data_IF_883457438460
#
_entry.id   IF_883457438460
#
_cell.length_a   1.000
_cell.length_b   1.000
_cell.length_c   1.000
_cell.angle_alpha   90.00
_cell.angle_beta   90.00
_cell.angle_gamma   90.00
#
_symmetry.space_group_name_H-M   'P 1'
#
loop_
_entity.id
_entity.type
_entity.pdbx_description
1 polymer ?
#
# COMPACT_ATOMS: atom_id res chain seq x y z
N UNK A 1 -21.91 25.57 -2.01
CA UNK A 1 -22.18 25.18 -0.82
C UNK A 1 -22.36 23.41 -1.41
N UNK A 2 -21.83 22.37 -1.19
CA UNK A 2 -22.02 20.72 -0.47
C UNK A 2 -22.51 20.40 0.12
N UNK A 3 -23.78 20.03 0.45
CA UNK A 3 -24.53 18.86 1.09
C UNK A 3 -24.65 17.99 0.83
N UNK A 4 -24.13 16.81 1.79
CA UNK A 4 -24.27 15.52 1.51
C UNK A 4 -25.66 14.96 2.11
N UNK A 5 -26.15 13.39 1.83
CA UNK A 5 -27.38 13.53 2.48
C UNK A 5 -26.23 12.91 3.65
N UNK A 6 -26.97 12.77 5.13
CA UNK A 6 -26.63 11.89 6.03
C UNK A 6 -27.54 10.37 5.84
N UNK A 7 -26.66 9.19 5.88
CA UNK A 7 -26.82 8.10 5.58
C UNK A 7 -27.56 7.07 6.61
N UNK A 8 -27.73 8.03 7.79
CA UNK A 8 -28.24 7.43 8.93
C UNK A 8 -30.31 7.73 8.41
N UNK A 9 -30.19 9.23 9.27
CA UNK A 9 -31.25 10.16 9.20
C UNK A 9 -31.99 10.90 7.62
N UNK A 10 -31.01 10.69 5.88
CA UNK A 10 -31.45 11.23 5.31
C UNK A 10 -31.60 12.45 5.33
N UNK A 11 -31.34 13.36 6.10
CA UNK A 11 -31.29 14.63 6.15
C UNK A 11 -29.81 15.45 5.46
N UNK A 12 -29.71 16.29 4.72
CA UNK A 12 -28.80 17.32 4.14
C UNK A 12 -27.42 17.68 5.51
N UNK A 13 -26.59 17.23 5.14
CA UNK A 13 -25.45 17.31 6.13
C UNK A 13 -24.40 18.22 5.58
N UNK A 14 -23.90 19.18 6.03
CA UNK A 14 -22.34 19.70 5.39
C UNK A 14 -21.20 18.77 5.08
N UNK A 15 -21.00 18.58 3.50
CA UNK A 15 -19.74 17.89 3.28
C UNK A 15 -18.71 17.81 3.84
N UNK A 16 -18.55 18.55 5.05
CA UNK A 16 -17.31 18.80 6.19
C UNK A 16 -17.81 18.77 7.43
N UNK A 17 -18.98 18.37 7.66
CA UNK A 17 -19.53 18.26 9.13
C UNK A 17 -18.50 16.92 9.23
N UNK A 18 -18.31 16.51 10.52
CA UNK A 18 -17.41 15.36 11.51
C UNK A 18 -19.02 14.28 11.81
N UNK A 19 -20.22 14.85 12.45
CA UNK A 19 -21.15 14.53 13.40
C UNK A 19 -22.43 15.38 12.64
N UNK A 20 -23.32 14.48 12.08
CA UNK A 20 -24.81 14.76 11.13
C UNK A 20 -25.64 15.97 12.56
N UNK A 21 -25.82 17.06 12.63
CA UNK A 21 -26.38 17.91 13.53
C UNK A 21 -27.96 17.18 13.96
N UNK A 22 -28.59 16.72 13.09
CA UNK A 22 -29.70 16.10 12.92
C UNK A 22 -29.65 14.97 13.42
N UNK A 23 -28.89 13.94 13.62
CA UNK A 23 -29.36 12.75 14.06
C UNK A 23 -28.03 12.59 15.00
N UNK A 24 -26.94 13.09 14.98
CA UNK A 24 -25.62 13.13 15.49
C UNK A 24 -25.10 12.12 15.46
N UNK A 25 -25.26 10.97 14.39
CA UNK A 25 -24.32 10.19 13.61
C UNK A 25 -23.04 10.81 13.26
N UNK A 26 -21.91 9.58 12.90
CA UNK A 26 -20.73 10.29 12.62
C UNK A 26 -20.31 10.32 10.80
N UNK A 27 -20.58 11.33 10.56
CA UNK A 27 -20.47 11.56 8.69
C UNK A 27 -19.22 11.35 8.58
N UNK A 28 -18.72 10.40 8.13
CA UNK A 28 -17.51 9.71 7.36
C UNK A 28 -17.14 10.84 6.35
N UNK A 29 -16.02 11.28 6.02
CA UNK A 29 -15.59 12.41 5.32
C UNK A 29 -14.82 11.46 4.60
N UNK A 30 -14.94 10.60 3.69
CA UNK A 30 -14.65 9.47 2.80
C UNK A 30 -13.45 10.34 2.20
N UNK A 31 -12.00 11.13 2.78
CA UNK A 31 -11.28 11.01 2.17
C UNK A 31 -10.60 9.50 2.31
N UNK A 32 -10.74 8.59 0.76
CA UNK A 32 -10.20 7.39 0.47
C UNK A 32 -8.88 8.09 0.50
N UNK A 33 -8.03 8.43 1.69
CA UNK A 33 -6.48 8.57 1.99
C UNK A 33 -6.00 6.85 1.79
N UNK A 34 -6.16 6.44 0.61
CA UNK A 34 -4.82 5.40 0.09
C UNK A 34 -3.84 6.38 0.17
N UNK A 35 -2.93 6.66 1.19
CA UNK A 35 -2.26 7.73 1.84
C UNK A 35 -1.44 7.05 0.51
N UNK A 36 -0.58 8.00 -0.36
CA UNK A 36 0.38 7.75 -1.36
C UNK A 36 1.41 6.78 -0.77
N UNK A 37 1.87 6.95 0.63
CA UNK A 37 2.61 6.47 1.68
C UNK A 37 2.27 4.31 1.14
N UNK A 38 0.57 4.48 1.14
CA UNK A 38 0.20 2.50 0.74
C UNK A 38 0.63 1.95 -0.93
N UNK A 39 0.59 3.34 -1.45
CA UNK A 39 1.08 3.22 -3.17
C UNK A 39 2.96 2.55 -2.86
N UNK A 40 3.05 3.44 -2.22
CA UNK A 40 4.87 3.46 -1.90
C UNK A 40 5.41 2.39 -1.43
N UNK A 41 4.62 1.69 -0.42
CA UNK A 41 4.80 0.61 0.53
C UNK A 41 4.85 -0.73 -0.23
N UNK A 42 3.29 -0.47 -0.96
CA UNK A 42 3.58 -1.42 -2.26
C UNK A 42 4.24 -1.67 -3.24
N UNK A 43 4.66 -0.63 -3.79
CA UNK A 43 5.91 -0.80 -4.91
C UNK A 43 7.15 -0.80 -4.68
N UNK A 44 7.78 -0.15 -3.26
CA UNK A 44 9.05 -0.93 -2.41
C UNK A 44 8.89 -2.23 -2.36
N UNK A 45 7.86 -3.12 -1.83
CA UNK A 45 7.19 -4.27 -1.44
C UNK A 45 8.34 -5.09 -2.41
N UNK A 46 6.89 -4.90 -4.05
CA UNK A 46 7.05 -5.66 -5.69
C UNK A 46 8.75 -5.15 -5.72
N UNK A 47 9.24 -3.92 -5.20
CA UNK A 47 10.76 -4.00 -6.11
C UNK A 47 11.63 -4.75 -5.30
N UNK A 48 11.31 -4.92 -4.19
CA UNK A 48 12.31 -5.78 -3.62
C UNK A 48 12.14 -7.61 -3.61
N UNK A 49 11.01 -7.59 -3.75
CA UNK A 49 10.55 -8.77 -3.96
C UNK A 49 10.38 -9.73 -5.70
N UNK A 50 10.70 -9.10 -6.99
CA UNK A 50 10.83 -8.69 -7.83
C UNK A 50 11.90 -9.54 -8.60
N UNK A 51 13.00 -9.41 -7.65
CA UNK A 51 14.34 -9.83 -8.35
C UNK A 51 14.63 -10.86 -7.57
N UNK A 52 13.90 -11.45 -6.48
CA UNK A 52 14.05 -12.22 -5.61
C UNK A 52 13.53 -13.64 -5.69
N UNK A 53 12.05 -13.01 -6.85
CA UNK A 53 10.87 -14.56 -7.83
C UNK A 53 11.80 -14.36 -8.88
N UNK A 54 13.15 -13.57 -9.51
CA UNK A 54 14.15 -13.94 -10.56
C UNK A 54 14.99 -14.60 -10.40
N UNK A 55 15.36 -14.62 -9.31
CA UNK A 55 16.35 -15.29 -8.75
C UNK A 55 15.95 -16.51 -7.70
N UNK A 56 14.63 -17.28 -7.95
CA UNK A 56 14.49 -17.75 -7.07
C UNK A 56 13.67 -19.53 -7.26
N UNK A 57 14.56 -19.38 -8.95
CA UNK A 57 14.85 -21.12 -8.75
C UNK A 57 16.05 -21.49 -7.36
N UNK A 58 16.50 -22.69 -7.94
CA UNK A 58 17.59 -23.40 -6.94
C UNK A 58 19.24 -22.45 -7.30
N UNK A 59 19.21 -21.76 -8.53
CA UNK A 59 20.19 -21.27 -8.93
C UNK A 59 20.54 -19.93 -8.02
N UNK A 60 19.84 -19.19 -7.22
CA UNK A 60 20.09 -17.97 -6.29
C UNK A 60 21.74 -18.29 -5.66
N UNK A 61 21.80 -19.38 -5.16
CA UNK A 61 22.92 -19.68 -4.08
C UNK A 61 23.81 -19.88 -5.16
N UNK A 62 23.35 -20.25 -6.41
CA UNK A 62 24.70 -20.84 -7.25
C UNK A 62 26.00 -19.77 -8.26
N UNK A 63 24.96 -18.68 -8.34
CA UNK A 63 25.65 -17.16 -8.50
C UNK A 63 27.34 -17.14 -7.34
N UNK A 64 27.00 -16.59 -6.41
CA UNK A 64 27.95 -16.54 -5.80
C UNK A 64 28.43 -17.76 -5.44
N UNK A 65 28.21 -18.94 -5.33
CA UNK A 65 28.82 -20.28 -5.44
C UNK A 65 30.25 -20.71 -6.05
N UNK A 66 29.71 -20.32 -7.72
CA UNK A 66 30.48 -20.50 -8.68
C UNK A 66 31.77 -19.71 -8.58
N UNK A 67 31.25 -17.83 -8.51
CA UNK A 67 32.27 -16.93 -8.17
C UNK A 67 32.94 -17.68 -7.23
N UNK A 68 33.01 -17.65 -5.96
CA UNK A 68 33.85 -18.24 -5.32
C UNK A 68 34.75 -19.38 -5.19
N UNK A 69 34.04 -20.52 -6.26
CA UNK A 69 34.66 -21.16 -6.55
C UNK A 69 36.06 -21.02 -7.67
N UNK A 70 35.66 -20.29 -8.80
CA UNK A 70 35.96 -19.72 -9.63
C UNK A 70 37.52 -19.09 -8.82
N UNK A 71 37.49 -18.16 -7.91
CA UNK A 71 38.41 -17.19 -7.49
C UNK A 71 38.98 -17.95 -6.76
N UNK A 72 39.00 -19.23 -6.13
CA UNK A 72 39.80 -20.27 -5.69
C UNK A 72 40.18 -21.21 -6.43
N UNK A 73 39.66 -21.37 -7.42
CA UNK A 73 40.67 -22.13 -8.92
C UNK A 73 42.05 -21.25 -9.43
N UNK A 74 42.08 -20.11 -9.33
CA UNK A 74 42.72 -19.24 -9.96
C UNK A 74 43.73 -18.58 -8.91
N UNK A 75 43.88 -18.63 -7.97
CA UNK A 75 44.99 -18.96 -6.81
C UNK A 75 45.52 -20.37 -6.46
#
# INVERSE_FOLDING_TARGET
MSLKLCKECKKEVSSKAKTCPSCGAPVKTGGTATSIARIILMVLAILLLLPALFIGGPFGLLVPAILFIMALCLK
#
